data_IF_278083821664
#
_entry.id   IF_278083821664
#
_cell.length_a   1.000
_cell.length_b   1.000
_cell.length_c   1.000
_cell.angle_alpha   90.00
_cell.angle_beta   90.00
_cell.angle_gamma   90.00
#
_symmetry.space_group_name_H-M   'P 1'
#
loop_
_entity.id
_entity.type
_entity.pdbx_description
1 polymer ?
#
# COMPACT_ATOMS: atom_id res chain seq x y z
N UNK A 1 0.44 23.65 14.57
CA UNK A 1 0.36 22.43 14.03
C UNK A 1 0.74 21.07 13.36
N UNK A 2 2.16 21.86 12.86
CA UNK A 2 3.10 20.93 12.01
C UNK A 2 3.38 19.18 12.12
N UNK A 3 3.65 18.88 13.85
CA UNK A 3 3.85 17.82 14.85
C UNK A 3 2.14 16.56 14.42
N UNK A 4 1.41 17.38 14.31
CA UNK A 4 0.76 16.39 13.92
C UNK A 4 0.01 15.84 12.62
N UNK A 5 0.57 16.87 11.46
CA UNK A 5 0.48 15.91 10.03
C UNK A 5 1.25 15.35 9.68
N UNK A 6 2.63 15.74 10.85
CA UNK A 6 3.92 14.56 10.33
C UNK A 6 3.11 13.27 10.85
N UNK A 7 2.87 13.34 12.16
CA UNK A 7 2.53 11.66 12.89
C UNK A 7 1.37 10.94 12.35
N UNK A 8 0.51 11.42 11.37
CA UNK A 8 -0.45 10.87 11.17
C UNK A 8 0.36 10.35 9.88
N UNK A 9 1.02 10.97 8.85
CA UNK A 9 1.65 11.02 7.82
C UNK A 9 2.87 9.41 7.96
N UNK A 10 3.48 9.45 9.14
CA UNK A 10 4.18 8.43 9.57
C UNK A 10 3.30 7.00 10.02
N UNK A 11 2.62 7.85 10.83
CA UNK A 11 1.63 6.04 11.34
C UNK A 11 0.75 5.61 9.77
N UNK A 12 0.43 6.55 8.76
CA UNK A 12 0.09 5.62 7.51
C UNK A 12 0.92 5.52 6.78
N UNK A 13 2.38 5.85 7.04
CA UNK A 13 3.21 5.18 5.96
C UNK A 13 3.89 3.79 6.78
N UNK A 14 3.73 3.40 8.29
CA UNK A 14 3.90 1.97 8.80
C UNK A 14 3.15 1.69 8.27
N UNK A 15 1.53 1.70 8.48
CA UNK A 15 0.55 1.49 7.93
C UNK A 15 0.97 0.45 6.43
N UNK A 16 1.12 0.68 5.25
CA UNK A 16 1.70 1.05 4.50
C UNK A 16 2.95 0.22 4.32
N UNK A 17 4.01 0.43 5.16
CA UNK A 17 5.27 -1.06 5.40
C UNK A 17 4.67 -2.16 6.15
N UNK A 18 3.51 -2.34 7.27
CA UNK A 18 3.04 -3.54 7.51
C UNK A 18 2.50 -4.30 6.20
N UNK A 19 1.70 -3.45 5.50
CA UNK A 19 0.83 -3.67 4.41
C UNK A 19 1.54 -4.65 3.16
N UNK A 20 3.14 -4.25 3.38
CA UNK A 20 4.03 -4.47 1.84
C UNK A 20 4.51 -5.97 2.91
N UNK A 21 4.73 -5.97 3.92
CA UNK A 21 5.20 -7.01 4.71
C UNK A 21 4.16 -8.42 4.55
N UNK A 22 2.94 -8.11 5.03
CA UNK A 22 1.70 -9.26 4.83
C UNK A 22 1.93 -9.10 3.09
N UNK A 23 2.47 -8.68 2.04
CA UNK A 23 1.84 -9.01 0.71
C UNK A 23 3.25 -9.90 0.00
N UNK A 24 4.19 -9.59 0.50
CA UNK A 24 5.44 -10.71 0.71
C UNK A 24 5.36 -11.85 1.24
N UNK A 25 4.87 -11.74 2.27
CA UNK A 25 4.41 -13.21 2.88
C UNK A 25 3.64 -13.69 1.82
N UNK A 26 2.60 -12.88 1.61
CA UNK A 26 1.46 -13.59 0.54
C UNK A 26 1.92 -14.16 -0.98
N UNK A 27 3.26 -13.18 -1.54
CA UNK A 27 3.47 -13.50 -2.56
C UNK A 27 4.52 -14.82 -2.74
N UNK A 28 5.38 -15.05 -1.49
CA UNK A 28 6.03 -16.36 -0.82
C UNK A 28 4.66 -17.53 -1.28
N UNK A 29 3.27 -17.34 -0.10
CA UNK A 29 2.46 -18.72 0.20
C UNK A 29 1.97 -18.74 -1.97
N UNK A 30 2.23 -18.11 -2.36
CA UNK A 30 1.31 -18.21 -3.74
C UNK A 30 2.25 -18.75 -4.61
N UNK A 31 3.90 -18.58 -4.68
CA UNK A 31 5.26 -18.82 -5.09
C UNK A 31 4.92 -20.75 -4.11
N UNK A 32 4.81 -20.67 -3.56
CA UNK A 32 5.09 -22.20 -2.52
C UNK A 32 4.04 -22.92 -3.02
N UNK A 33 2.69 -22.03 -3.08
CA UNK A 33 1.61 -22.50 -4.36
C UNK A 33 1.68 -23.19 -5.64
N UNK A 34 2.73 -22.29 -6.54
CA UNK A 34 2.69 -22.93 -8.12
C UNK A 34 3.61 -23.62 -7.87
N UNK A 35 4.53 -24.58 -7.13
CA UNK A 35 5.39 -25.24 -7.03
C UNK A 35 4.66 -26.74 -6.72
N UNK A 36 3.64 -26.53 -6.43
CA UNK A 36 2.55 -27.65 -5.79
C UNK A 36 1.60 -28.49 -7.14
N UNK A 37 2.24 -27.50 -8.40
CA UNK A 37 1.28 -27.62 -9.46
C UNK A 37 2.37 -28.40 -10.55
N UNK A 38 1.76 -29.79 -11.40
CA UNK A 38 2.36 -29.63 -12.92
C UNK A 38 2.87 -28.68 -13.47
N UNK A 39 3.62 -28.44 -14.51
CA UNK A 39 3.99 -27.74 -15.28
C UNK A 39 2.63 -27.51 -16.61
N UNK A 40 2.55 -26.08 -16.49
CA UNK A 40 1.74 -25.57 -17.52
C UNK A 40 0.98 -24.25 -17.56
N UNK A 41 -0.05 -23.86 -17.72
CA UNK A 41 -0.46 -22.34 -17.83
C UNK A 41 -0.72 -22.14 -16.25
N UNK A 42 -1.57 -22.73 -15.29
CA UNK A 42 -1.64 -22.72 -14.55
C UNK A 42 -0.72 -22.17 -13.34
N UNK A 43 0.11 -23.36 -13.46
CA UNK A 43 1.85 -22.98 -12.60
C UNK A 43 2.40 -21.61 -13.16
N UNK A 44 2.71 -21.45 -14.61
CA UNK A 44 3.30 -20.23 -15.05
C UNK A 44 2.56 -19.10 -14.69
N UNK A 45 1.41 -19.03 -14.48
CA UNK A 45 0.33 -18.01 -14.25
C UNK A 45 0.20 -17.54 -12.41
N UNK A 46 0.46 -18.56 -11.56
CA UNK A 46 0.39 -18.15 -10.32
C UNK A 46 2.44 -18.02 -9.61
N UNK A 47 3.28 -18.81 -10.83
CA UNK A 47 4.58 -18.00 -10.66
C UNK A 47 4.11 -16.52 -10.96
N UNK A 48 3.90 -15.94 -11.91
CA UNK A 48 3.75 -14.53 -12.78
C UNK A 48 2.49 -13.93 -11.68
N UNK A 49 1.44 -14.36 -10.79
CA UNK A 49 0.64 -13.97 -9.61
C UNK A 49 1.99 -13.71 -8.21
N UNK A 50 2.67 -14.77 -8.09
CA UNK A 50 4.13 -14.35 -7.20
C UNK A 50 4.76 -12.90 -7.50
N UNK A 51 5.33 -13.30 -8.36
CA UNK A 51 5.77 -11.87 -9.08
C UNK A 51 5.22 -10.20 -8.97
N UNK A 52 4.51 -10.63 -10.16
CA UNK A 52 3.69 -9.32 -9.51
C UNK A 52 3.06 -8.73 -7.95
N UNK A 53 2.85 -9.57 -7.39
CA UNK A 53 2.36 -9.17 -5.72
C UNK A 53 3.74 -8.85 -5.02
N UNK A 54 4.75 -9.63 -5.56
CA UNK A 54 6.30 -8.63 -4.89
C UNK A 54 6.84 -7.51 -5.27
N UNK A 55 6.89 -7.61 -6.69
CA UNK A 55 6.91 -6.08 -6.97
C UNK A 55 5.96 -5.49 -6.93
N UNK A 56 4.59 -5.15 -6.55
CA UNK A 56 3.79 -4.53 -5.70
C UNK A 56 3.96 -4.12 -4.31
N UNK A 57 4.63 -5.01 -3.68
CA UNK A 57 4.74 -5.05 -2.23
C UNK A 57 6.18 -3.93 -2.09
N UNK A 58 7.12 -4.44 -3.38
CA UNK A 58 8.32 -3.46 -2.89
C UNK A 58 7.90 -2.26 -3.53
N UNK A 59 7.36 -1.71 -4.23
CA UNK A 59 6.84 -0.47 -4.43
C UNK A 59 5.77 0.33 -3.79
N UNK A 60 4.96 -0.11 -2.90
CA UNK A 60 4.45 0.20 -2.14
C UNK A 60 5.35 0.21 -0.99
N UNK A 61 6.59 -0.54 -0.28
CA UNK A 61 6.95 -0.46 0.78
C UNK A 61 8.14 0.94 0.44
N UNK A 62 8.92 1.35 -0.96
CA UNK A 62 9.65 1.95 -1.27
C UNK A 62 8.80 3.43 -1.08
N UNK A 63 8.08 3.50 -1.89
CA UNK A 63 6.51 4.98 -1.86
C UNK A 63 6.28 5.30 -0.57
N UNK A 64 5.99 4.18 0.70
CA UNK A 64 5.99 4.79 1.84
C UNK A 64 6.93 5.02 2.82
N UNK A 65 8.43 4.45 2.43
CA UNK A 65 9.03 5.20 3.39
C UNK A 65 10.08 6.19 2.61
N UNK A 66 9.82 6.42 1.06
CA UNK A 66 10.42 7.42 0.31
C UNK A 66 9.49 8.54 0.82
N UNK A 67 8.23 8.47 0.66
CA UNK A 67 7.19 9.84 0.29
C UNK A 67 6.37 9.82 1.43
N UNK A 68 5.69 8.89 1.17
CA UNK A 68 4.10 8.99 2.42
C UNK A 68 5.24 9.14 3.84
N UNK A 69 6.15 8.78 4.15
CA UNK A 69 6.92 9.01 5.46
C UNK A 69 7.01 10.94 5.64
N UNK A 70 7.39 11.34 4.57
CA UNK A 70 7.31 12.59 4.17
C UNK A 70 6.19 13.74 3.99
N UNK A 71 5.04 12.94 3.85
CA UNK A 71 3.59 13.49 3.38
C UNK A 71 3.85 14.24 2.41
N UNK A 72 4.54 13.30 1.12
CA UNK A 72 4.73 13.75 -0.22
C UNK A 72 3.25 13.54 -0.79
N UNK A 73 2.90 14.39 -1.50
CA UNK A 73 1.27 14.28 -2.25
C UNK A 73 1.23 13.36 -3.75
N UNK A 74 2.70 13.31 -3.96
CA UNK A 74 2.74 11.74 -5.38
C UNK A 74 2.51 10.52 -4.79
N UNK A 75 3.18 10.64 -3.47
CA UNK A 75 3.71 9.79 -3.32
C UNK A 75 2.16 8.68 -2.30
N UNK A 76 1.34 9.12 -2.02
CA UNK A 76 -0.19 9.61 -1.60
C UNK A 76 -0.78 8.88 -2.85
N UNK A 77 -1.05 9.15 -3.74
CA UNK A 77 -1.42 9.26 -5.61
C UNK A 77 -1.01 7.56 -5.72
N UNK A 78 0.66 7.47 -5.76
CA UNK A 78 0.98 6.04 -6.05
C UNK A 78 0.74 5.04 -5.21
N UNK A 79 0.42 4.97 -3.95
CA UNK A 79 0.15 4.02 -3.07
C UNK A 79 -1.20 4.18 -2.87
N UNK A 80 -2.12 5.00 -3.18
CA UNK A 80 -3.54 5.18 -3.06
C UNK A 80 -3.53 3.56 -4.43
N UNK A 81 -3.47 3.91 -5.53
CA UNK A 81 -3.40 3.43 -6.85
C UNK A 81 -2.91 1.86 -6.34
N UNK A 82 -1.68 1.94 -5.95
CA UNK A 82 -1.13 0.32 -6.41
C UNK A 82 -1.50 -0.52 -5.06
N UNK A 83 -1.51 0.23 -4.03
CA UNK A 83 -2.23 -0.58 -3.08
C UNK A 83 -3.76 -1.32 -3.57
N UNK A 84 -5.05 -0.52 -3.89
CA UNK A 84 -5.98 -0.38 -3.71
C UNK A 84 -5.86 -1.59 -4.99
N UNK A 85 -4.97 -1.43 -6.39
CA UNK A 85 -5.57 -2.27 -7.28
C UNK A 85 -5.32 -3.78 -7.01
N UNK A 86 -4.12 -3.86 -5.73
CA UNK A 86 -4.02 -5.35 -5.27
C UNK A 86 -4.98 -5.80 -4.42
N UNK A 87 -5.63 -4.92 -3.47
CA UNK A 87 -6.57 -5.13 -2.60
C UNK A 87 -8.00 -5.72 -2.96
N UNK A 88 -8.52 -4.91 -3.78
CA UNK A 88 -9.71 -4.58 -4.87
C UNK A 88 -9.52 -6.30 -5.08
N UNK A 89 -8.28 -6.40 -6.42
CA UNK A 89 -8.11 -7.51 -6.83
C UNK A 89 -8.22 -9.06 -5.78
N UNK A 90 -7.69 -8.93 -5.14
CA UNK A 90 -7.46 -9.88 -3.78
C UNK A 90 -8.94 -10.39 -3.53
N UNK A 91 -9.55 -9.26 -2.98
CA UNK A 91 -11.23 -9.17 -2.37
C UNK A 91 -12.16 -9.71 -3.24
N UNK A 92 -12.06 -9.08 -4.61
CA UNK A 92 -13.04 -9.97 -5.51
C UNK A 92 -12.79 -11.68 -5.79
N UNK A 93 -11.58 -11.55 -6.32
CA UNK A 93 -11.47 -13.16 -6.64
C UNK A 93 -11.14 -13.72 -5.77
N UNK A 94 -10.38 -13.49 -4.27
CA UNK A 94 -9.97 -15.00 -3.58
C UNK A 94 -10.67 -14.16 -2.07
N UNK A 95 -10.88 -13.63 -1.60
CA UNK A 95 -11.47 -13.42 -0.03
C UNK A 95 -13.27 -13.27 -0.38
N UNK A 96 -13.99 -12.42 -1.62
CA UNK A 96 -15.52 -12.53 -1.10
C UNK A 96 -15.92 -14.03 -1.54
N UNK A 97 -15.26 -14.78 -2.66
CA UNK A 97 -15.35 -16.06 -3.05
C UNK A 97 -15.10 -17.00 -2.11
N UNK A 98 -14.68 -16.84 -0.70
CA UNK A 98 -14.33 -18.09 0.21
C UNK A 98 -13.33 -18.92 0.30
N UNK A 99 -12.36 -18.24 -0.64
CA UNK A 99 -10.79 -19.20 -1.06
C UNK A 99 -9.85 -19.22 0.30
N UNK A 100 -10.15 -18.02 0.85
CA UNK A 100 -9.63 -18.19 2.62
C UNK A 100 -10.02 -17.96 3.23
N UNK A 101 -9.97 -18.03 4.71
CA UNK A 101 -10.67 -17.92 5.64
C UNK A 101 -10.48 -15.86 5.96
N UNK A 102 -11.70 -15.77 6.47
CA UNK A 102 -12.20 -14.20 6.79
C UNK A 102 -10.48 -13.43 7.46
N UNK A 103 -10.39 -13.98 8.63
CA UNK A 103 -9.08 -13.99 9.30
C UNK A 103 -8.05 -15.41 9.71
N UNK A 104 -7.02 -15.19 8.86
CA UNK A 104 -5.81 -13.97 8.50
C UNK A 104 -6.24 -12.74 7.25
N UNK A 105 -6.91 -13.42 6.22
CA UNK A 105 -7.17 -13.06 5.21
C UNK A 105 -7.52 -10.98 5.11
N UNK A 106 -8.13 -10.84 5.99
CA UNK A 106 -8.22 -9.43 6.22
C UNK A 106 -7.24 -8.87 6.75
N UNK A 107 -6.34 -9.03 7.15
CA UNK A 107 -5.02 -8.21 7.55
C UNK A 107 -4.61 -6.96 6.66
N UNK A 108 -4.52 -7.57 4.95
CA UNK A 108 -3.94 -6.70 4.08
C UNK A 108 -5.08 -5.50 3.94
N UNK A 109 -6.22 -5.85 3.76
CA UNK A 109 -7.05 -5.10 3.49
C UNK A 109 -7.09 -4.13 4.64
N UNK A 110 -6.76 -4.44 6.26
CA UNK A 110 -7.51 -3.67 6.91
C UNK A 110 -6.00 -2.82 7.23
N UNK A 111 -4.86 -3.11 6.97
CA UNK A 111 -3.74 -2.07 7.09
C UNK A 111 -3.72 -1.13 5.57
N UNK A 112 -4.18 -1.88 4.46
CA UNK A 112 -4.56 -0.59 2.95
C UNK A 112 -5.43 0.55 3.46
N UNK A 113 -6.78 0.57 4.36
CA UNK A 113 -7.88 1.24 4.49
C UNK A 113 -7.14 2.33 5.76
N UNK A 114 -6.46 1.92 6.67
CA UNK A 114 -5.73 2.78 7.75
C UNK A 114 -4.18 3.43 7.24
N UNK A 115 -3.77 2.74 5.80
CA UNK A 115 -2.72 3.58 5.36
C UNK A 115 -3.44 4.83 4.70
N UNK A 116 -4.59 4.15 3.97
CA UNK A 116 -5.19 5.56 3.58
C UNK A 116 -5.72 6.33 4.20
N UNK A 117 -6.36 6.16 4.92
CA UNK A 117 -7.17 6.83 6.03
C UNK A 117 -5.99 7.90 6.89
N UNK A 118 -5.37 7.52 7.53
CA UNK A 118 -4.22 8.34 8.24
C UNK A 118 -3.57 9.03 7.05
N UNK A 119 -2.76 8.77 5.69
CA UNK A 119 -2.32 9.22 4.83
C UNK A 119 -3.32 10.77 4.34
N UNK A 120 -4.36 10.36 4.18
CA UNK A 120 -5.24 11.39 3.59
C UNK A 120 -5.36 12.57 4.42
N UNK A 121 -6.21 12.13 5.96
CA UNK A 121 -5.66 12.90 7.02
C UNK A 121 -4.53 13.98 6.95
N UNK A 122 -3.14 13.24 6.92
CA UNK A 122 -2.07 13.95 6.88
C UNK A 122 -1.79 15.31 5.96
N UNK A 123 -2.64 15.09 4.50
CA UNK A 123 -2.57 15.60 3.85
C UNK A 123 -3.26 16.66 3.47
N UNK A 124 -4.27 16.33 4.23
CA UNK A 124 -5.37 17.30 4.54
C UNK A 124 -4.99 18.47 5.50
N UNK A 125 -4.55 17.94 6.64
CA UNK A 125 -3.84 18.85 7.80
C UNK A 125 -2.72 19.58 7.42
N UNK A 126 -1.86 19.61 5.92
CA UNK A 126 -1.07 19.73 5.42
C UNK A 126 -0.82 21.42 5.29
N UNK A 127 0.07 21.93 6.70
CA UNK A 127 0.25 23.98 5.95
C UNK A 127 0.09 23.97 4.61
N UNK A 128 -0.63 25.49 3.86
CA UNK A 128 -0.48 25.82 3.14
C UNK A 128 1.05 26.87 3.14
N UNK A 129 1.65 26.35 2.08
CA UNK A 129 2.89 27.03 2.35
C UNK A 129 3.02 28.99 1.95
N UNK A 130 2.78 29.75 3.18
CA UNK A 130 2.94 30.87 3.12
C UNK A 130 3.20 31.10 1.65
N UNK A 131 2.34 32.13 1.31
CA UNK A 131 3.14 32.91 -0.40
C UNK A 131 4.22 33.74 0.14
N UNK A 132 5.49 33.18 -0.66
CA UNK A 132 7.08 33.70 -0.52
C UNK A 132 7.19 35.15 -1.25
N UNK A 133 7.37 36.37 0.26
CA UNK A 133 6.91 37.27 0.05
C UNK A 133 5.96 38.41 -1.05
N UNK A 134 4.62 38.69 -0.74
CA UNK A 134 4.76 40.39 -1.18
C UNK A 134 5.82 41.25 -0.82
N UNK A 135 6.17 41.47 -1.78
CA UNK A 135 7.27 42.55 -1.82
C UNK A 135 6.35 43.74 -0.95
N UNK A 136 7.30 44.14 0.15
CA UNK A 136 7.29 45.36 0.76
C UNK A 136 7.16 46.52 -0.36
N UNK A 137 5.51 47.30 -0.91
CA UNK A 137 5.69 48.17 -1.91
C UNK A 137 5.73 49.23 -0.76
N UNK A 138 7.30 49.92 -1.69
CA UNK A 138 7.29 51.43 -0.43
C UNK A 138 6.35 52.60 -1.03
#
# INVERSE_FOLDING_TARGET
MHNFSSLLAKAGALAYVIWALLHFKAAWSVYQLALTLPDGMAHGRLLQNAWHLACFSVAALVVALGMNWSNDTLGWWINLAVVSIVDVGFILFVLLPGYVPLWPGLAGPVFWILGLLLSSLALWNKPNAEPSGTIAAI
#
